data_IF_648915933383
#
_entry.id   IF_648915933383
#
_cell.length_a   1.000
_cell.length_b   1.000
_cell.length_c   1.000
_cell.angle_alpha   90.00
_cell.angle_beta   90.00
_cell.angle_gamma   90.00
#
_symmetry.space_group_name_H-M   'P 1'
#
loop_
_entity.id
_entity.type
_entity.pdbx_description
1 polymer ?
#
# COMPACT_ATOMS: atom_id res chain seq x y z
N UNK A 1 -4.93 -0.90 -11.31
CA UNK A 1 -5.43 -1.61 -10.27
C UNK A 1 -5.02 -0.11 -9.05
N UNK A 2 -5.45 -0.21 -8.16
CA UNK A 2 -4.93 0.80 -6.98
C UNK A 2 -4.66 0.22 -5.89
N UNK A 3 -3.53 0.81 -5.15
CA UNK A 3 -3.31 -0.01 -3.87
C UNK A 3 -3.80 1.43 -2.67
N UNK A 4 -4.65 1.16 -1.97
CA UNK A 4 -5.12 2.10 -0.62
C UNK A 4 -5.82 3.13 -1.43
N UNK A 5 -6.51 3.58 -0.32
CA UNK A 5 -7.85 4.48 -1.04
C UNK A 5 -7.59 6.27 0.12
N UNK A 6 -6.27 6.55 0.19
CA UNK A 6 -6.20 7.63 0.79
C UNK A 6 -6.55 9.23 0.09
N UNK A 7 -5.73 10.68 0.65
CA UNK A 7 -6.00 11.22 -0.37
C UNK A 7 -5.92 11.45 -1.51
N UNK A 8 -5.09 11.10 -2.29
CA UNK A 8 -4.75 10.66 -3.51
C UNK A 8 -5.70 10.01 -4.55
N UNK A 9 -6.97 8.74 -3.93
CA UNK A 9 -7.85 8.37 -5.04
C UNK A 9 -8.26 9.46 -5.18
N UNK A 10 -8.73 10.64 -5.00
CA UNK A 10 -9.54 11.92 -5.96
C UNK A 10 -8.76 12.09 -7.17
N UNK A 11 -7.72 12.39 -7.05
CA UNK A 11 -7.49 12.54 -8.61
C UNK A 11 -6.80 11.87 -9.17
N UNK A 12 -6.45 10.73 -8.50
CA UNK A 12 -6.63 9.38 -9.49
C UNK A 12 -7.79 8.71 -10.10
N UNK A 13 -8.62 8.39 -9.33
CA UNK A 13 -10.48 8.44 -10.16
C UNK A 13 -10.77 9.26 -11.38
N UNK A 14 -10.17 10.92 -11.13
CA UNK A 14 -10.25 12.14 -12.15
C UNK A 14 -9.73 11.20 -13.36
N UNK A 15 -8.43 11.05 -13.33
CA UNK A 15 -7.73 10.42 -14.49
C UNK A 15 -8.59 9.07 -14.77
N UNK A 16 -8.82 8.16 -14.35
CA UNK A 16 -9.58 6.79 -14.47
C UNK A 16 -10.72 7.19 -15.30
N UNK A 17 -11.48 8.03 -14.72
CA UNK A 17 -13.12 8.76 -15.47
C UNK A 17 -12.76 9.32 -17.27
N UNK A 18 -10.85 10.30 -17.03
CA UNK A 18 -10.60 10.64 -18.18
C UNK A 18 -10.27 9.74 -19.04
N UNK A 19 -9.86 8.66 -19.27
CA UNK A 19 -9.45 7.57 -19.71
C UNK A 19 -10.33 6.86 -20.25
N UNK A 20 -11.80 7.28 -19.50
CA UNK A 20 -12.92 6.19 -19.94
C UNK A 20 -12.67 4.60 -19.13
N UNK A 21 -11.61 4.47 -17.88
CA UNK A 21 -11.88 2.80 -17.25
C UNK A 21 -12.36 3.14 -16.12
N UNK A 22 -13.21 2.24 -16.31
CA UNK A 22 -14.41 2.08 -15.62
C UNK A 22 -14.60 0.41 -14.81
N UNK A 23 -13.27 -0.43 -15.11
CA UNK A 23 -13.11 -1.34 -14.25
C UNK A 23 -11.38 -1.27 -13.80
N UNK A 24 -11.89 -1.44 -11.87
CA UNK A 24 -10.94 -1.37 -11.47
C UNK A 24 -10.85 -2.79 -10.59
N UNK A 25 -10.26 -2.67 -10.13
CA UNK A 25 -9.60 -3.26 -8.92
C UNK A 25 -8.32 -2.63 -7.94
N UNK A 26 -9.05 -2.71 -6.62
CA UNK A 26 -8.62 -1.67 -5.32
C UNK A 26 -8.27 -2.79 -4.34
N UNK A 27 -7.45 -2.39 -3.92
CA UNK A 27 -6.57 -3.33 -2.79
C UNK A 27 -6.27 -2.43 -1.85
N UNK A 28 -6.48 -3.49 -0.54
CA UNK A 28 -6.24 -2.23 1.16
C UNK A 28 -5.36 -2.88 1.54
N UNK A 29 -4.19 -3.00 1.96
CA UNK A 29 -3.01 -2.30 2.85
C UNK A 29 -4.10 -3.04 4.32
N UNK A 30 -4.43 -1.60 4.91
CA UNK A 30 -5.46 -1.73 6.00
C UNK A 30 -6.41 -0.52 5.65
N UNK A 31 -6.85 -0.08 6.66
CA UNK A 31 -8.33 1.02 6.53
C UNK A 31 -7.78 1.77 7.52
N UNK A 32 -6.59 2.37 7.82
CA UNK A 32 -6.50 3.77 8.61
C UNK A 32 -6.84 5.00 8.07
N UNK A 33 -7.06 5.86 8.55
CA UNK A 33 -7.67 7.21 7.69
C UNK A 33 -6.89 7.43 6.43
N UNK A 34 -5.43 7.37 6.79
CA UNK A 34 -4.68 7.85 5.98
C UNK A 34 -4.96 7.01 4.09
N UNK A 35 -4.99 5.78 4.96
CA UNK A 35 -5.52 5.27 3.40
C UNK A 35 -6.78 4.25 3.02
N UNK A 36 -7.66 5.32 3.76
CA UNK A 36 -9.04 5.02 3.22
C UNK A 36 -9.82 6.45 2.67
N UNK A 37 -9.43 7.64 3.71
CA UNK A 37 -10.43 9.00 3.15
C UNK A 37 -10.58 9.34 1.83
N UNK A 38 -9.64 8.95 0.80
CA UNK A 38 -9.90 9.24 -0.49
C UNK A 38 -11.53 8.70 -0.76
N UNK A 39 -11.79 7.30 -0.10
CA UNK A 39 -12.22 6.27 -0.74
C UNK A 39 -14.13 7.17 -1.27
N UNK A 40 -14.78 7.66 -0.36
CA UNK A 40 -15.83 8.38 -0.54
C UNK A 40 -16.43 9.31 -1.87
N UNK A 41 -14.78 9.96 -2.13
CA UNK A 41 -14.76 10.71 -3.27
C UNK A 41 -14.29 9.78 -5.01
N UNK A 42 -14.27 8.95 -5.16
CA UNK A 42 -13.83 8.08 -5.94
C UNK A 42 -14.67 7.71 -7.05
N UNK A 43 -14.71 8.92 -7.95
CA UNK A 43 -15.33 9.19 -9.28
C UNK A 43 -16.09 7.64 -9.62
N UNK A 44 -15.15 6.95 -10.11
CA UNK A 44 -15.65 5.79 -10.70
C UNK A 44 -16.89 4.99 -10.07
N UNK A 45 -17.28 5.42 -8.72
CA UNK A 45 -18.26 4.88 -8.12
C UNK A 45 -19.68 5.40 -8.23
N UNK A 46 -19.70 6.77 -9.75
CA UNK A 46 -21.12 7.19 -9.40
C UNK A 46 -21.19 7.16 -11.18
N UNK A 47 -20.45 5.75 -11.88
CA UNK A 47 -20.78 5.75 -13.09
C UNK A 47 -21.48 3.96 -12.91
N UNK A 48 -22.88 4.02 -13.61
CA UNK A 48 -23.32 2.94 -13.98
C UNK A 48 -22.69 1.87 -14.41
N UNK A 49 -21.99 2.12 -15.41
CA UNK A 49 -21.46 1.34 -16.12
C UNK A 49 -19.96 0.73 -15.77
N UNK A 50 -19.30 1.00 -15.05
CA UNK A 50 -18.33 1.17 -14.43
C UNK A 50 -18.38 -0.48 -13.10
N UNK A 51 -17.12 -1.07 -13.19
CA UNK A 51 -17.38 -2.13 -12.19
C UNK A 51 -16.21 -2.26 -11.11
N UNK A 52 -15.87 -2.08 -9.70
CA UNK A 52 -14.77 -1.92 -8.83
C UNK A 52 -14.61 -2.80 -8.22
N UNK A 53 -14.45 -3.19 -7.95
CA UNK A 53 -13.78 -4.86 -6.57
C UNK A 53 -12.60 -4.43 -5.70
N UNK A 54 -13.59 -4.51 -4.76
CA UNK A 54 -12.48 -4.08 -3.33
C UNK A 54 -11.94 -5.25 -2.53
N UNK A 55 -10.61 -5.24 -2.51
CA UNK A 55 -9.80 -6.56 -1.56
C UNK A 55 -9.64 -6.01 -0.73
N UNK A 56 -9.98 -7.12 0.75
CA UNK A 56 -9.18 -6.72 2.13
C UNK A 56 -8.52 -8.00 2.46
N UNK A 57 -7.82 -7.92 3.42
CA UNK A 57 -7.54 -9.29 4.33
C UNK A 57 -6.89 -8.88 4.99
N UNK A 58 -6.85 -7.72 6.10
CA UNK A 58 -6.21 -7.36 7.61
C UNK A 58 -6.83 -7.47 8.29
N UNK A 59 -8.24 -7.72 8.58
CA UNK A 59 -9.30 -8.52 9.19
C UNK A 59 -10.08 -9.65 8.98
N UNK A 60 -9.24 -10.45 8.09
CA UNK A 60 -9.61 -12.22 8.33
C UNK A 60 -10.03 -12.71 8.88
N UNK A 61 -11.38 -12.82 8.86
CA UNK A 61 -11.94 -13.66 10.21
C UNK A 61 -12.68 -12.76 11.43
N UNK A 62 -12.19 -11.78 11.23
CA UNK A 62 -13.06 -10.86 12.10
C UNK A 62 -13.58 -9.90 11.75
N UNK A 63 -13.59 -9.11 10.39
CA UNK A 63 -14.88 -8.29 9.80
C UNK A 63 -14.41 -8.59 8.18
N UNK A 64 -15.69 -8.56 7.88
CA UNK A 64 -15.86 -8.46 5.89
C UNK A 64 -15.11 -6.94 5.56
N UNK A 65 -14.56 -7.02 3.97
CA UNK A 65 -14.54 -5.76 3.37
C UNK A 65 -15.58 -5.02 3.20
N UNK A 66 -16.91 -5.53 3.00
CA UNK A 66 -18.24 -4.91 3.19
C UNK A 66 -18.15 -4.55 4.14
N UNK A 67 -18.49 -5.36 5.82
CA UNK A 67 -18.75 -4.82 6.74
C UNK A 67 -17.59 -3.51 7.13
N UNK A 68 -16.62 -3.29 6.35
CA UNK A 68 -15.46 -2.15 6.94
C UNK A 68 -15.65 -0.82 5.92
N UNK A 69 -16.25 -1.43 4.97
CA UNK A 69 -16.57 0.18 4.14
C UNK A 69 -17.67 0.64 4.12
N UNK A 70 -18.62 -0.32 4.77
CA UNK A 70 -20.17 0.22 5.01
C UNK A 70 -20.40 1.22 6.50
N UNK A 71 -19.14 0.62 7.19
CA UNK A 71 -18.90 1.19 8.57
C UNK A 71 -18.45 2.69 8.20
N UNK A 72 -17.34 2.93 7.09
CA UNK A 72 -16.43 3.92 7.08
C UNK A 72 -17.79 4.89 6.08
N UNK A 73 -18.42 4.28 5.66
CA UNK A 73 -19.48 5.32 4.66
C UNK A 73 -20.85 5.32 5.26
N UNK A 74 -20.61 5.58 7.02
CA UNK A 74 -21.87 5.85 7.73
C UNK A 74 -21.82 6.67 8.73
N UNK A 75 -22.84 7.83 9.11
CA UNK A 75 -22.31 8.26 10.19
C UNK A 75 -22.46 8.24 11.69
N UNK A 76 -21.06 9.00 11.81
CA UNK A 76 -21.18 10.10 11.74
C UNK A 76 -19.75 10.38 10.86
N UNK A 77 -19.48 9.03 10.24
CA UNK A 77 -17.52 9.62 9.35
C UNK A 77 -18.05 9.65 7.79
N UNK A 78 -19.61 9.50 7.39
CA UNK A 78 -19.67 9.67 6.27
C UNK A 78 -21.35 9.53 6.17
N UNK A 79 -21.87 11.17 5.50
CA UNK A 79 -23.56 11.05 5.54
C UNK A 79 -23.77 10.30 4.23
N UNK A 80 -23.24 9.24 3.48
CA UNK A 80 -24.01 9.32 2.60
C UNK A 80 -23.81 7.51 1.97
N UNK A 81 -24.25 6.34 2.24
CA UNK A 81 -24.15 5.25 2.44
C UNK A 81 -23.67 4.29 0.95
N UNK A 82 -23.16 3.32 0.98
CA UNK A 82 -22.57 2.73 -0.16
C UNK A 82 -23.11 2.20 -1.20
N UNK A 83 -24.33 2.14 -0.59
CA UNK A 83 -26.12 1.80 -1.40
C UNK A 83 -26.29 3.18 -2.81
N UNK A 84 -25.83 4.56 -2.23
CA UNK A 84 -26.04 5.53 -2.96
C UNK A 84 -25.17 5.30 -4.78
N UNK A 85 -24.08 4.56 -4.39
CA UNK A 85 -23.27 4.41 -5.68
C UNK A 85 -23.83 3.79 -6.69
N UNK A 86 -23.86 4.12 -7.59
CA UNK A 86 -24.42 3.62 -9.22
C UNK A 86 -23.41 2.71 -9.78
N UNK A 87 -22.21 2.88 -9.40
CA UNK A 87 -21.36 1.55 -10.44
C UNK A 87 -21.56 -0.02 -9.57
N UNK A 88 -21.29 -1.33 -9.69
CA UNK A 88 -21.28 -2.39 -9.83
C UNK A 88 -19.81 -2.49 -8.78
N UNK A 89 -20.40 -2.52 -7.40
CA UNK A 89 -19.17 -2.62 -6.28
C UNK A 89 -19.42 -4.05 -5.43
N UNK A 90 -18.08 -4.58 -5.67
CA UNK A 90 -17.96 -6.40 -5.14
C UNK A 90 -16.95 -6.22 -4.41
N UNK A 91 -17.32 -6.61 -3.37
CA UNK A 91 -16.30 -6.85 -2.20
C UNK A 91 -15.69 -8.46 -1.92
N UNK A 92 -14.57 -8.39 -1.83
CA UNK A 92 -13.97 -9.81 -1.96
C UNK A 92 -12.83 -9.98 -0.91
N UNK A 93 -13.01 -10.65 0.09
CA UNK A 93 -12.22 -10.94 1.03
C UNK A 93 -11.00 -12.00 0.97
N UNK A 94 -10.03 -12.32 1.60
CA UNK A 94 -9.25 -13.13 1.07
C UNK A 94 -8.31 -13.02 2.72
N UNK A 95 -7.64 -14.41 2.99
CA UNK A 95 -6.38 -14.13 4.11
C UNK A 95 -4.67 -14.11 4.06
N UNK A 96 -4.42 -13.15 4.56
CA UNK A 96 -2.82 -13.15 4.18
C UNK A 96 -2.33 -14.38 4.66
N UNK A 97 -1.51 -14.14 3.16
CA UNK A 97 -0.77 -15.75 2.64
C UNK A 97 -1.53 -15.86 1.24
N UNK A 98 -2.48 -15.53 0.86
CA UNK A 98 -3.15 -16.24 -0.61
C UNK A 98 -2.92 -15.82 -1.28
N UNK A 99 -3.13 -16.02 -2.81
CA UNK A 99 -2.73 -15.64 -4.36
C UNK A 99 -4.22 -15.21 -4.63
N UNK A 100 -3.95 -13.76 -5.09
CA UNK A 100 -5.19 -13.27 -5.64
C UNK A 100 -5.70 -13.34 -6.79
N UNK A 101 -6.95 -13.82 -7.18
CA UNK A 101 -7.06 -14.60 -8.84
C UNK A 101 -7.63 -13.48 -9.54
N UNK A 102 -6.92 -12.21 -10.19
CA UNK A 102 -7.46 -10.92 -10.64
C UNK A 102 -7.59 -10.94 -12.14
N UNK A 103 -6.50 -11.46 -12.91
CA UNK A 103 -6.18 -11.82 -14.25
C UNK A 103 -5.60 -13.13 -14.50
N UNK A 104 -5.50 -13.75 -15.29
CA UNK A 104 -4.49 -14.98 -15.68
C UNK A 104 -2.81 -14.36 -15.60
N UNK A 105 -2.56 -13.85 -16.25
CA UNK A 105 -1.10 -13.53 -16.49
C UNK A 105 -0.30 -12.98 -15.16
N UNK A 106 -1.36 -12.60 -14.27
CA UNK A 106 -1.65 -11.79 -13.15
C UNK A 106 -1.18 -12.60 -11.55
N UNK A 107 0.21 -12.41 -11.40
CA UNK A 107 -0.04 -13.06 -9.93
C UNK A 107 0.18 -11.90 -8.98
N UNK A 108 -0.67 -11.93 -8.21
CA UNK A 108 -0.95 -11.19 -6.32
C UNK A 108 -0.57 -12.22 -5.67
N UNK A 109 0.55 -12.11 -4.91
CA UNK A 109 0.92 -13.02 -3.32
C UNK A 109 0.91 -11.86 -2.02
N UNK A 110 0.04 -12.63 -1.03
CA UNK A 110 -0.32 -11.37 -0.22
C UNK A 110 0.77 -12.58 1.29
N UNK A 111 1.20 -11.56 2.31
CA UNK A 111 1.23 -11.60 3.18
C UNK A 111 0.90 -10.67 4.57
N UNK A 112 0.88 -10.77 5.78
CA UNK A 112 0.69 -10.08 7.17
C UNK A 112 2.12 -9.41 7.09
N UNK A 113 1.87 -7.51 7.34
CA UNK A 113 2.62 -7.35 8.02
C UNK A 113 2.61 -6.95 9.28
N UNK A 114 3.44 -6.59 9.95
CA UNK A 114 3.54 -5.96 11.26
C UNK A 114 2.72 -4.59 11.90
N UNK A 115 1.74 -4.40 12.06
CA UNK A 115 1.04 -2.89 11.94
C UNK A 115 -0.15 -3.25 13.13
N UNK A 116 -0.45 -2.26 13.68
CA UNK A 116 -1.52 -1.70 15.09
C UNK A 116 -2.71 -1.84 13.94
N UNK A 117 -3.84 -2.94 14.20
CA UNK A 117 -4.47 -3.13 13.03
C UNK A 117 -4.33 -3.89 12.20
N UNK A 118 -3.20 -4.51 12.14
CA UNK A 118 -2.75 -5.29 11.13
C UNK A 118 -2.91 -4.74 9.53
N UNK A 119 -1.77 -5.17 8.91
CA UNK A 119 -1.75 -4.50 7.70
C UNK A 119 -1.52 -5.62 6.02
N UNK A 120 -1.56 -5.16 5.58
CA UNK A 120 -1.02 -6.36 4.24
C UNK A 120 -0.04 -5.93 3.54
N UNK A 121 0.99 -6.60 3.06
CA UNK A 121 1.96 -6.52 2.10
C UNK A 121 1.37 -7.32 0.46
N UNK A 122 1.53 -6.74 -0.42
CA UNK A 122 1.39 -7.08 -1.70
C UNK A 122 2.86 -7.28 -2.10
N UNK A 123 3.10 -8.54 -3.40
CA UNK A 123 3.77 -8.82 -4.49
C UNK A 123 2.98 -8.77 -5.46
N UNK A 124 3.45 -8.41 -6.68
CA UNK A 124 2.81 -8.15 -8.03
C UNK A 124 4.06 -9.04 -8.88
N UNK A 125 3.87 -9.92 -9.56
CA UNK A 125 4.44 -10.39 -10.50
C UNK A 125 3.47 -9.95 -12.10
N UNK A 126 3.84 -9.49 -13.27
CA UNK A 126 3.68 -9.36 -14.65
C UNK A 126 4.27 -9.56 -15.77
N UNK A 127 4.02 -10.50 -16.70
CA UNK A 127 5.13 -10.25 -17.55
C UNK A 127 6.50 -10.03 -17.60
N UNK A 128 7.10 -11.15 -16.46
CA UNK A 128 8.14 -10.80 -16.09
C UNK A 128 9.19 -9.81 -15.28
N UNK A 129 8.18 -8.82 -15.10
CA UNK A 129 8.38 -8.03 -13.94
C UNK A 129 7.74 -8.16 -12.39
N UNK A 130 8.24 -7.74 -11.56
CA UNK A 130 8.06 -7.94 -9.86
C UNK A 130 8.10 -6.35 -9.18
N UNK A 131 6.42 -6.24 -8.64
CA UNK A 131 6.59 -4.80 -7.66
C UNK A 131 5.77 -5.38 -6.03
N UNK A 132 6.67 -5.28 -4.98
CA UNK A 132 6.07 -5.33 -3.78
C UNK A 132 5.53 -3.76 -3.06
N UNK A 133 4.70 -4.22 -2.17
CA UNK A 133 3.84 -2.54 -1.76
C UNK A 133 4.28 -3.21 -0.10
N UNK A 134 4.94 -2.82 0.25
CA UNK A 134 5.36 -3.13 2.04
C UNK A 134 5.19 -1.67 2.94
N UNK A 135 3.73 -1.07 3.02
CA UNK A 135 3.37 0.25 3.49
C UNK A 135 3.79 -0.26 5.18
N UNK A 136 3.37 0.57 5.75
CA UNK A 136 2.42 0.68 7.32
C UNK A 136 2.95 -0.92 7.86
N UNK A 137 4.51 -1.00 8.43
CA UNK A 137 4.96 -2.09 8.96
C UNK A 137 6.21 -1.56 9.92
N UNK A 138 5.73 -2.17 11.02
CA UNK A 138 6.73 -1.97 12.12
C UNK A 138 8.04 -2.93 11.98
N UNK A 139 8.99 -2.65 12.35
CA UNK A 139 10.43 -4.03 12.19
C UNK A 139 10.74 -3.84 13.85
N UNK A 140 11.82 -4.77 14.05
CA UNK A 140 13.02 -4.90 14.83
C UNK A 140 14.19 -4.13 14.55
N UNK A 141 14.88 -3.43 15.66
CA UNK A 141 16.39 -3.24 14.83
C UNK A 141 17.17 -4.35 14.64
N UNK A 142 17.34 -4.79 13.42
CA UNK A 142 18.72 -5.64 13.05
C UNK A 142 17.84 -6.83 13.07
N UNK A 143 16.64 -7.26 12.54
CA UNK A 143 15.71 -8.25 12.48
C UNK A 143 15.55 -8.33 11.07
N UNK A 144 15.25 -9.43 10.63
CA UNK A 144 14.85 -9.76 8.99
C UNK A 144 13.80 -9.86 9.32
N UNK A 145 12.54 -9.37 8.75
CA UNK A 145 10.87 -9.90 8.66
C UNK A 145 11.09 -10.58 7.60
N UNK A 146 10.39 -12.04 7.91
CA UNK A 146 10.39 -13.01 6.93
C UNK A 146 9.25 -13.02 5.81
N UNK A 147 8.36 -11.94 6.42
CA UNK A 147 6.85 -12.24 5.35
C UNK A 147 7.28 -10.75 4.51
N UNK A 148 8.11 -9.70 5.19
CA UNK A 148 8.60 -9.03 4.10
C UNK A 148 9.58 -9.69 3.39
N UNK A 149 10.40 -10.39 3.52
CA UNK A 149 11.54 -10.58 2.91
C UNK A 149 10.80 -11.74 1.58
N UNK A 150 9.94 -12.64 2.16
CA UNK A 150 9.05 -13.35 0.86
C UNK A 150 8.53 -12.73 -0.03
N UNK A 151 8.03 -11.40 0.30
CA UNK A 151 7.23 -10.23 -0.37
C UNK A 151 8.69 -10.09 -1.70
N UNK A 152 9.17 -10.19 -0.95
CA UNK A 152 10.24 -9.02 -1.73
C UNK A 152 11.87 -9.78 -2.41
N UNK A 153 11.65 -11.08 -2.65
CA UNK A 153 12.69 -12.17 -2.98
C UNK A 153 13.08 -11.53 -4.05
N UNK A 154 14.15 -11.30 -4.41
CA UNK A 154 14.49 -11.29 -6.35
C UNK A 154 13.31 -9.72 -7.10
N UNK A 155 12.66 -9.08 -6.13
CA UNK A 155 11.95 -8.17 -6.80
C UNK A 155 12.69 -7.16 -7.58
N UNK A 156 12.02 -6.52 -8.64
CA UNK A 156 12.68 -5.51 -9.64
C UNK A 156 12.33 -4.02 -8.70
N UNK A 157 10.92 -3.86 -8.23
CA UNK A 157 10.71 -2.93 -7.16
C UNK A 157 10.14 -3.05 -6.07
N UNK A 158 10.21 -2.96 -5.26
CA UNK A 158 9.40 -2.60 -3.43
C UNK A 158 9.43 -1.14 -2.99
N UNK A 159 8.31 -0.83 -2.47
CA UNK A 159 7.94 0.36 -2.15
C UNK A 159 7.77 -0.13 -0.36
N UNK A 160 8.59 0.64 0.67
CA UNK A 160 8.86 0.83 2.03
C UNK A 160 8.25 1.61 3.04
N UNK A 161 7.66 1.16 4.07
CA UNK A 161 7.75 2.50 4.98
C UNK A 161 8.89 2.79 5.81
N UNK A 162 9.15 4.44 5.14
CA UNK A 162 10.59 5.10 5.76
C UNK A 162 10.02 6.37 6.64
N UNK A 163 8.94 5.89 7.61
CA UNK A 163 8.45 6.95 8.36
C UNK A 163 9.49 7.33 9.55
N UNK A 164 10.59 7.04 9.70
CA UNK A 164 11.77 6.77 10.91
C UNK A 164 13.40 6.46 10.13
N UNK A 165 13.87 6.91 11.23
CA UNK A 165 15.29 6.35 11.28
C UNK A 165 15.46 5.80 12.32
N UNK A 166 16.74 4.44 11.62
CA UNK A 166 17.15 4.02 13.36
C UNK A 166 17.15 4.13 14.78
N UNK A 167 17.78 5.55 14.50
CA UNK A 167 18.34 6.17 15.65
C UNK A 167 16.73 6.74 16.34
N UNK A 168 15.27 6.95 15.40
CA UNK A 168 14.22 7.22 16.31
C UNK A 168 13.03 6.16 16.43
N UNK A 169 13.73 4.61 16.43
CA UNK A 169 13.45 3.58 16.57
C UNK A 169 12.74 3.91 18.32
N UNK A 170 13.59 3.51 18.75
CA UNK A 170 13.45 3.87 20.32
C UNK A 170 11.90 4.59 20.64
N UNK A 171 12.10 6.09 19.86
CA UNK A 171 10.75 6.71 20.97
C UNK A 171 9.68 6.10 19.78
N UNK A 172 9.59 5.82 19.00
CA UNK A 172 8.41 5.30 17.76
C UNK A 172 8.10 4.02 17.23
N UNK A 173 8.50 2.99 18.82
CA UNK A 173 8.47 1.80 19.21
C UNK A 173 6.83 1.30 19.27
N UNK A 174 5.89 0.57 18.77
CA UNK A 174 5.12 0.20 18.63
C UNK A 174 3.75 1.34 17.60
N UNK A 175 4.08 2.45 16.59
CA UNK A 175 3.59 2.63 16.28
C UNK A 175 3.31 2.22 15.09
N UNK A 176 3.87 1.56 14.28
CA UNK A 176 3.58 0.39 13.28
C UNK A 176 4.04 0.77 11.81
N UNK A 177 5.20 1.43 12.06
CA UNK A 177 6.05 2.19 10.95
C UNK A 177 7.59 1.71 11.09
N UNK A 178 8.39 2.35 10.49
CA UNK A 178 9.73 1.31 9.59
C UNK A 178 10.69 2.73 9.46
N UNK A 179 12.09 1.99 9.44
CA UNK A 179 13.25 2.46 8.81
C UNK A 179 13.58 2.89 7.58
N UNK A 180 14.44 3.76 6.87
CA UNK A 180 14.55 3.43 5.69
C UNK A 180 16.35 2.42 6.17
N UNK A 181 16.99 2.32 6.86
CA UNK A 181 17.75 1.35 7.53
C UNK A 181 17.47 0.15 7.56
N UNK A 182 16.19 0.11 7.67
CA UNK A 182 15.68 -0.96 7.36
C UNK A 182 15.26 -2.02 5.96
N UNK A 183 14.80 -0.81 5.59
CA UNK A 183 14.34 -0.97 3.72
C UNK A 183 15.85 -1.33 3.00
N UNK A 184 17.15 -0.40 3.60
CA UNK A 184 17.95 -1.05 2.94
C UNK A 184 18.88 -2.73 3.02
N UNK A 185 18.52 -2.97 4.32
CA UNK A 185 19.50 -4.22 5.42
C UNK A 185 18.27 -4.97 4.56
N UNK A 186 17.31 -5.48 4.14
CA UNK A 186 16.04 -5.90 3.41
C UNK A 186 16.29 -5.96 1.86
N UNK A 187 16.89 -5.24 1.50
CA UNK A 187 16.79 -5.07 0.03
C UNK A 187 18.10 -5.88 -0.17
N UNK A 188 19.08 -5.95 0.58
CA UNK A 188 20.46 -6.86 0.32
C UNK A 188 20.24 -7.98 0.34
N UNK A 189 19.38 -7.99 1.70
CA UNK A 189 19.26 -9.95 1.70
C UNK A 189 18.50 -10.64 0.69
N UNK A 190 17.13 -9.70 0.27
CA UNK A 190 16.84 -10.27 -0.43
C UNK A 190 16.75 -10.19 -2.26
N UNK A 191 18.10 -9.55 -2.00
CA UNK A 191 18.30 -9.12 -3.57
C UNK A 191 17.87 -8.40 -4.60
N UNK A 192 17.04 -7.57 -3.95
CA UNK A 192 16.21 -6.47 -4.83
C UNK A 192 17.18 -5.47 -5.53
N UNK A 193 16.30 -5.74 -6.84
CA UNK A 193 17.25 -4.41 -7.45
C UNK A 193 16.96 -2.90 -7.50
N UNK A 194 15.75 -2.75 -6.74
CA UNK A 194 15.54 -0.99 -6.60
C UNK A 194 14.29 -0.99 -5.01
N UNK A 195 14.25 -0.13 -4.44
CA UNK A 195 13.49 -0.12 -3.09
C UNK A 195 12.76 1.41 -3.34
N UNK A 196 11.64 1.78 -3.06
CA UNK A 196 11.22 3.16 -2.87
C UNK A 196 10.73 3.73 -1.56
N UNK A 197 11.44 4.23 -0.93
CA UNK A 197 10.88 4.58 0.14
C UNK A 197 9.78 5.65 -0.02
N UNK A 198 8.32 5.11 0.92
CA UNK A 198 7.35 5.67 1.07
C UNK A 198 7.00 6.32 2.61
N UNK A 199 5.49 6.64 2.73
CA UNK A 199 5.34 6.46 4.10
C UNK A 199 5.75 7.38 4.93
N UNK A 200 6.91 8.57 4.45
CA UNK A 200 7.68 9.11 5.26
C UNK A 200 7.11 10.28 6.03
N UNK A 201 7.37 10.52 7.30
CA UNK A 201 6.79 11.05 8.55
C UNK A 201 6.24 12.80 8.31
N UNK A 202 5.10 13.31 8.73
CA UNK A 202 4.99 13.87 8.08
C UNK A 202 4.91 15.21 8.44
N UNK A 203 5.97 15.34 9.71
CA UNK A 203 6.36 16.37 10.45
C UNK A 203 8.11 16.49 9.56
N UNK A 204 8.50 15.78 8.44
CA UNK A 204 9.54 15.83 7.62
C UNK A 204 9.46 17.20 6.66
N UNK A 205 10.14 17.63 6.24
CA UNK A 205 10.58 18.90 5.31
C UNK A 205 11.59 17.92 3.98
N UNK A 206 11.33 18.91 3.01
CA UNK A 206 11.99 18.10 1.55
C UNK A 206 13.50 18.02 1.90
N UNK A 207 13.99 18.81 2.43
CA UNK A 207 15.78 18.90 2.39
C UNK A 207 15.69 18.01 4.07
N UNK A 208 14.84 17.35 4.44
CA UNK A 208 15.35 16.49 5.69
C UNK A 208 15.14 15.22 4.63
N UNK A 209 14.06 14.70 3.78
CA UNK A 209 14.08 14.06 3.29
C UNK A 209 15.13 13.55 1.90
N UNK A 210 15.47 14.10 1.02
CA UNK A 210 16.85 14.54 0.26
C UNK A 210 17.94 13.85 1.03
N UNK A 211 17.89 14.33 2.20
CA UNK A 211 19.34 14.23 3.18
C UNK A 211 19.08 12.52 3.55
N UNK A 212 17.84 12.25 4.33
CA UNK A 212 17.65 10.69 4.06
C UNK A 212 17.83 9.54 2.42
N UNK A 213 17.22 10.08 1.37
CA UNK A 213 17.70 9.15 0.44
C UNK A 213 19.50 10.03 0.25
N UNK A 214 19.98 10.78 -0.08
CA UNK A 214 21.47 10.49 -0.22
C UNK A 214 22.17 9.77 0.83
N UNK A 215 21.60 9.63 1.99
CA UNK A 215 22.57 8.48 2.88
C UNK A 215 21.67 7.33 2.89
N UNK A 216 20.74 6.93 2.50
CA UNK A 216 20.24 5.56 1.94
C UNK A 216 21.18 5.20 0.85
N UNK A 217 21.23 6.08 -0.12
CA UNK A 217 22.15 5.40 -1.42
C UNK A 217 23.16 5.47 -1.53
N UNK A 218 24.04 5.78 -0.70
CA UNK A 218 25.29 5.86 0.21
C UNK A 218 25.45 3.90 0.17
N UNK A 219 24.65 3.44 0.84
CA UNK A 219 24.24 2.02 1.47
C UNK A 219 24.12 1.14 0.55
N UNK A 220 22.85 1.94 -0.35
CA UNK A 220 22.32 0.65 -1.72
C UNK A 220 21.82 1.85 -2.94
N UNK A 221 22.55 1.01 -3.71
CA UNK A 221 22.46 2.09 -4.83
C UNK A 221 21.45 2.54 -5.39
N UNK A 222 20.41 1.66 -5.12
CA UNK A 222 18.84 1.29 -5.97
C UNK A 222 17.47 1.63 -5.08
N UNK A 223 18.07 2.60 -4.43
CA UNK A 223 17.16 3.26 -3.18
C UNK A 223 16.83 4.98 -3.75
N UNK A 224 15.58 5.00 -3.45
CA UNK A 224 15.10 6.38 -4.01
C UNK A 224 13.57 7.10 -2.86
N UNK A 225 14.07 8.03 -2.56
CA UNK A 225 12.83 9.14 -1.84
C UNK A 225 11.49 9.13 -2.78
N UNK A 226 10.09 8.22 -2.80
CA UNK A 226 9.20 8.37 -3.52
C UNK A 226 8.53 9.72 -3.03
N UNK A 227 7.96 10.19 -4.39
CA UNK A 227 6.53 11.51 -4.01
C UNK A 227 5.55 11.68 -4.86
N UNK A 228 5.11 12.58 -4.53
CA UNK A 228 3.65 12.80 -4.84
C UNK A 228 3.33 12.85 -6.63
N UNK A 229 2.97 12.50 -7.18
CA UNK A 229 2.96 12.05 -8.78
C UNK A 229 3.82 11.37 -9.31
N UNK A 230 5.19 11.32 -8.58
CA UNK A 230 6.48 9.98 -9.53
C UNK A 230 5.56 8.80 -10.64
N UNK A 231 6.27 8.68 -11.74
CA UNK A 231 6.24 7.86 -12.08
C UNK A 231 7.58 6.90 -12.36
N UNK A 232 7.25 5.68 -12.49
CA UNK A 232 8.22 4.38 -12.24
C UNK A 232 7.87 3.97 -13.56
N UNK A 233 9.18 3.44 -14.15
CA UNK A 233 9.10 2.16 -15.08
C UNK A 233 9.74 0.94 -14.73
N UNK A 234 8.97 -0.62 -14.43
CA UNK A 234 9.75 -1.34 -14.25
C UNK A 234 10.38 -2.23 -15.51
#
# INVERSE_FOLDING_TARGET
MLFDAGSGLLPAGQALKAEGIGDVNMFFSHCHYDHIIGFPYFKPFFNRENDVRIWSGHLAGQKTTHEIIAEFMSPPWFPVPLDVCCAQIVTKDFKAGDVLDVHPDLNITTDMLNHPGNAIGYRIDWQGRSLAIITDTEHETGKLDKSVLKLIDNVDLFLYDASFTEAEMNTYRGYGHSSWQQAVLLAKHANAKSVGLIHHAPFRTDDELEAIEADAQKEFAGVFAAWDGQTIEL
#
